data_IF_104372651750
#
_entry.id   IF_104372651750
#
_cell.length_a   1.000
_cell.length_b   1.000
_cell.length_c   1.000
_cell.angle_alpha   90.00
_cell.angle_beta   90.00
_cell.angle_gamma   90.00
#
_symmetry.space_group_name_H-M   'P 1'
#
loop_
_entity.id
_entity.type
_entity.pdbx_description
1 polymer ?
#
# COMPACT_ATOMS: atom_id res chain seq x y z
N UNK A 1 -17.58 -12.59 -6.47
CA UNK A 1 -16.39 -12.15 -4.97
C UNK A 1 -15.53 -12.28 -5.43
N UNK A 2 -14.73 -12.96 -5.85
CA UNK A 2 -13.11 -13.45 -6.27
C UNK A 2 -13.02 -12.70 -7.52
N UNK A 3 -13.45 -12.31 -8.41
CA UNK A 3 -13.01 -11.60 -9.72
C UNK A 3 -13.88 -9.99 -9.61
N UNK A 4 -14.49 -10.01 -8.49
CA UNK A 4 -14.29 -8.14 -7.90
C UNK A 4 -13.31 -8.14 -7.08
N UNK A 5 -12.89 -8.62 -6.62
CA UNK A 5 -11.61 -8.86 -5.55
C UNK A 5 -10.31 -8.64 -6.11
N UNK A 6 -9.94 -9.49 -7.13
CA UNK A 6 -9.39 -9.15 -8.56
C UNK A 6 -9.03 -7.84 -9.09
N UNK A 7 -10.21 -6.95 -9.71
CA UNK A 7 -10.29 -6.23 -10.40
C UNK A 7 -10.00 -4.92 -9.44
N UNK A 8 -10.93 -5.05 -8.19
CA UNK A 8 -10.82 -3.56 -7.07
C UNK A 8 -8.98 -3.73 -6.78
N UNK A 9 -8.21 -5.20 -6.09
CA UNK A 9 -7.17 -5.05 -5.96
C UNK A 9 -6.21 -4.52 -7.22
N UNK A 10 -6.20 -4.49 -8.59
CA UNK A 10 -5.49 -4.39 -9.88
C UNK A 10 -5.66 -2.63 -9.63
N UNK A 11 -6.77 -2.00 -9.76
CA UNK A 11 -7.11 -0.79 -9.64
C UNK A 11 -6.66 -0.01 -8.40
N UNK A 12 -6.62 -0.76 -7.45
CA UNK A 12 -5.81 -0.21 -6.12
C UNK A 12 -4.34 0.38 -6.37
N UNK A 13 -4.14 -1.00 -6.78
CA UNK A 13 -2.50 -1.08 -7.25
C UNK A 13 -2.40 -0.01 -8.17
N UNK A 14 -2.38 0.80 -8.82
CA UNK A 14 -2.80 2.32 -9.66
C UNK A 14 -2.82 3.12 -8.61
N UNK A 15 -2.79 2.98 -7.36
CA UNK A 15 -3.20 4.46 -6.50
C UNK A 15 -1.87 4.96 -6.15
N UNK A 16 -2.13 6.10 -6.31
CA UNK A 16 -0.86 7.77 -6.36
C UNK A 16 0.08 7.23 -4.87
N UNK A 17 -0.26 6.25 -3.73
CA UNK A 17 0.51 5.85 -2.97
C UNK A 17 1.41 5.04 -3.86
N UNK A 18 1.27 4.25 -4.43
CA UNK A 18 1.76 3.13 -4.64
C UNK A 18 3.20 3.86 -5.98
N UNK A 19 2.56 4.48 -6.60
CA UNK A 19 3.53 5.81 -7.27
C UNK A 19 4.46 5.90 -6.91
N UNK A 20 3.77 6.94 -5.67
CA UNK A 20 5.14 7.80 -4.65
C UNK A 20 6.10 6.86 -3.90
N UNK A 21 5.61 5.66 -3.07
CA UNK A 21 6.52 4.70 -2.93
C UNK A 21 7.41 4.42 -4.02
N UNK A 22 7.32 4.16 -5.24
CA UNK A 22 8.14 3.82 -6.67
C UNK A 22 8.77 4.42 -6.75
N UNK A 23 8.51 6.01 -6.82
CA UNK A 23 9.29 7.17 -7.85
C UNK A 23 10.17 7.88 -5.63
N UNK A 24 9.92 7.53 -4.76
CA UNK A 24 10.46 7.54 -3.30
C UNK A 24 11.73 6.75 -3.48
N UNK A 25 11.76 5.87 -3.78
CA UNK A 25 12.94 5.21 -3.33
C UNK A 25 13.66 4.99 -4.81
N UNK A 26 13.34 5.86 -5.57
CA UNK A 26 13.90 5.68 -7.36
C UNK A 26 14.72 7.16 -6.41
N UNK A 27 13.90 8.28 -6.14
CA UNK A 27 14.88 9.21 -5.48
C UNK A 27 15.34 9.47 -4.49
N UNK A 28 15.46 8.65 -3.26
CA UNK A 28 16.30 8.04 -2.77
C UNK A 28 17.56 7.45 -2.91
N UNK A 29 17.68 6.98 -3.90
CA UNK A 29 18.80 6.24 -4.21
C UNK A 29 19.56 7.08 -5.28
N UNK A 30 18.73 7.77 -6.20
CA UNK A 30 19.94 9.04 -7.11
C UNK A 30 20.32 9.89 -6.49
N UNK A 31 19.37 10.58 -5.27
CA UNK A 31 20.27 11.52 -4.41
C UNK A 31 20.97 10.99 -3.47
N UNK A 32 21.04 9.60 -3.27
CA UNK A 32 21.81 8.93 -1.87
C UNK A 32 21.37 9.22 -0.62
N UNK A 33 19.95 9.61 -0.30
CA UNK A 33 19.09 9.91 0.84
C UNK A 33 19.68 9.14 2.07
N UNK A 34 20.10 9.17 3.14
CA UNK A 34 20.68 8.58 4.12
C UNK A 34 19.07 8.27 4.73
N UNK A 35 19.25 7.08 5.44
CA UNK A 35 18.06 6.80 6.59
C UNK A 35 17.89 7.99 7.46
N UNK A 36 16.11 7.59 8.30
CA UNK A 36 15.97 8.39 9.11
C UNK A 36 15.79 9.99 8.52
N UNK A 37 15.74 9.96 7.18
CA UNK A 37 15.08 11.32 6.15
C UNK A 37 13.57 11.17 5.99
N UNK A 38 13.16 11.85 5.89
CA UNK A 38 11.23 11.50 5.04
C UNK A 38 11.65 12.69 3.98
N UNK A 39 10.84 12.46 3.23
CA UNK A 39 10.78 12.76 2.29
C UNK A 39 9.07 12.55 1.46
N UNK A 40 8.94 13.81 0.77
CA UNK A 40 7.06 14.22 0.39
C UNK A 40 7.24 14.24 -0.74
N UNK A 41 6.51 13.47 -0.79
CA UNK A 41 6.14 12.75 -3.14
C UNK A 41 4.62 13.09 -2.80
N UNK A 42 4.14 14.35 -3.57
CA UNK A 42 2.34 14.58 -3.72
C UNK A 42 2.30 14.50 -2.13
N UNK A 43 1.26 14.20 -1.22
CA UNK A 43 0.92 14.25 -0.66
C UNK A 43 0.98 12.93 0.56
N UNK A 44 1.79 12.07 -0.11
CA UNK A 44 2.72 11.13 1.15
C UNK A 44 4.09 11.56 1.41
N UNK A 45 4.38 11.72 3.11
CA UNK A 45 4.98 11.16 3.55
C UNK A 45 5.91 10.16 3.76
N UNK A 46 6.86 10.22 2.88
CA UNK A 46 7.87 8.55 2.86
C UNK A 46 8.96 8.77 3.83
N UNK A 47 9.31 7.77 4.96
CA UNK A 47 10.62 7.58 5.42
C UNK A 47 11.26 6.74 5.34
N UNK A 48 12.46 7.02 4.84
CA UNK A 48 13.95 6.20 4.29
C UNK A 48 14.60 5.66 5.71
N UNK A 49 13.92 4.28 5.63
CA UNK A 49 14.70 3.64 6.50
C UNK A 49 15.57 2.62 6.44
N UNK A 50 16.25 2.52 7.40
CA UNK A 50 17.24 0.53 6.97
C UNK A 50 16.12 -0.07 7.09
N UNK A 51 16.93 -1.26 5.75
CA UNK A 51 15.57 -2.48 5.88
C UNK A 51 16.13 -3.09 7.40
N UNK A 52 15.27 -4.57 7.42
CA UNK A 52 15.34 -5.38 8.72
C UNK A 52 16.60 -6.15 9.10
N UNK A 53 17.53 -6.11 7.80
CA UNK A 53 18.84 -6.83 7.90
C UNK A 53 20.07 -6.50 8.11
N UNK A 54 19.93 -4.95 8.18
CA UNK A 54 20.59 -3.40 8.00
C UNK A 54 21.57 -3.50 6.62
N UNK A 55 21.29 -4.22 5.79
CA UNK A 55 22.03 -4.25 4.35
C UNK A 55 21.63 -3.29 3.18
N UNK A 56 20.55 -2.30 3.59
CA UNK A 56 19.89 -1.57 2.31
C UNK A 56 19.08 -0.75 3.35
N UNK A 57 18.40 -0.11 1.87
CA UNK A 57 17.40 1.05 2.43
C UNK A 57 16.11 0.80 2.02
N UNK A 58 14.93 0.90 2.96
CA UNK A 58 13.25 0.63 2.22
C UNK A 58 13.26 2.41 2.73
N UNK A 59 11.80 2.53 1.54
CA UNK A 59 11.26 3.79 1.58
C UNK A 59 9.93 3.19 1.82
N UNK A 60 9.33 3.60 3.02
CA UNK A 60 8.08 3.35 3.96
C UNK A 60 7.29 4.29 3.98
N UNK A 61 5.77 4.00 3.64
CA UNK A 61 4.93 5.12 4.16
C UNK A 61 3.77 3.79 5.32
N UNK A 62 3.49 4.71 6.16
CA UNK A 62 2.74 4.38 7.65
C UNK A 62 0.84 5.33 7.26
N UNK A 63 0.29 4.66 7.13
CA UNK A 63 -1.07 4.97 6.81
C UNK A 63 -1.88 4.40 7.38
N UNK A 64 -3.09 5.40 7.96
CA UNK A 64 -3.99 4.48 8.71
C UNK A 64 -4.79 3.43 8.15
N UNK A 65 -5.06 2.52 9.05
CA UNK A 65 -6.41 1.35 8.79
C UNK A 65 -7.54 1.81 8.24
N UNK A 66 -8.11 2.65 8.74
CA UNK A 66 -9.34 3.91 8.33
C UNK A 66 -9.22 4.47 6.92
N UNK A 67 -8.50 5.09 6.12
CA UNK A 67 -8.30 5.71 5.32
C UNK A 67 -7.86 4.74 4.30
N UNK A 68 -6.93 3.52 4.19
CA UNK A 68 -6.96 2.82 3.23
C UNK A 68 -8.23 1.87 3.61
N UNK A 69 -8.99 1.66 4.50
CA UNK A 69 -10.19 0.89 3.99
C UNK A 69 -11.11 2.21 3.44
N UNK A 70 -11.17 3.08 3.51
CA UNK A 70 -12.01 3.82 2.41
C UNK A 70 -11.90 3.83 0.87
N UNK A 71 -10.59 3.77 1.23
CA UNK A 71 -9.97 3.40 -0.30
C UNK A 71 -10.73 2.34 -1.09
N UNK A 72 -10.68 1.37 -0.20
CA UNK A 72 -10.98 -0.20 -1.01
C UNK A 72 -12.13 -0.47 -1.54
N UNK A 73 -12.57 -0.02 -0.47
CA UNK A 73 -14.62 0.28 -0.19
C UNK A 73 -14.72 1.35 -1.41
N UNK A 74 -14.44 2.37 -1.36
CA UNK A 74 -14.67 3.05 -2.72
C UNK A 74 -14.32 2.78 -3.72
N UNK A 75 -13.56 1.75 -4.03
CA UNK A 75 -13.44 1.10 -5.46
C UNK A 75 -13.96 -0.19 -5.55
N UNK A 76 -14.69 -0.64 -4.65
CA UNK A 76 -15.59 -1.74 -4.23
C UNK A 76 -16.84 -0.94 -5.38
N UNK A 77 -16.88 -0.16 -4.69
CA UNK A 77 -18.63 0.49 -5.15
C UNK A 77 -18.46 1.20 -6.55
N UNK A 78 -17.35 1.49 -6.90
CA UNK A 78 -17.16 1.58 -8.13
C UNK A 78 -17.52 1.21 -9.11
N UNK A 79 -16.67 -0.57 -8.72
CA UNK A 79 -16.81 -1.88 -9.45
C UNK A 79 -18.01 -2.51 -9.41
N UNK A 80 -18.98 -2.63 -8.35
CA UNK A 80 -20.24 -2.85 -8.26
C UNK A 80 -21.27 -2.07 -7.01
N UNK A 81 -21.99 -1.94 -7.52
CA UNK A 81 -23.28 -0.59 -7.04
C UNK A 81 -23.41 -2.17 -5.35
N UNK A 82 -23.58 -3.08 -5.42
CA UNK A 82 -23.70 -4.28 -4.49
C UNK A 82 -23.21 -4.15 -3.52
N UNK A 83 -21.98 -3.35 -3.70
CA UNK A 83 -21.14 -2.94 -2.14
C UNK A 83 -21.91 -1.77 -1.23
N UNK A 84 -22.87 -1.59 -1.83
CA UNK A 84 -23.26 -0.30 -0.75
C UNK A 84 -24.18 -0.90 0.15
N UNK A 85 -24.99 -2.33 -0.30
CA UNK A 85 -25.78 -3.17 0.54
C UNK A 85 -25.17 -4.21 1.36
N UNK A 86 -24.01 -4.19 1.78
CA UNK A 86 -23.22 -5.07 1.94
C UNK A 86 -23.72 -4.99 3.56
N UNK A 87 -23.81 -6.56 4.06
CA UNK A 87 -24.02 -6.70 5.57
C UNK A 87 -22.23 -6.54 6.23
N UNK A 88 -22.29 -6.30 8.00
CA UNK A 88 -20.51 -5.86 8.31
C UNK A 88 -20.17 -7.20 8.31
N UNK A 89 -20.70 -8.38 8.07
CA UNK A 89 -19.95 -9.64 7.78
C UNK A 89 -19.18 -9.54 6.67
N UNK A 90 -19.94 -9.09 5.10
CA UNK A 90 -19.61 -9.27 4.43
C UNK A 90 -18.53 -8.39 4.02
N UNK A 91 -18.22 -7.01 4.72
CA UNK A 91 -17.54 -6.24 4.29
C UNK A 91 -16.47 -6.74 4.84
N UNK A 92 -16.35 -6.68 5.99
CA UNK A 92 -15.37 -7.58 6.99
C UNK A 92 -14.07 -8.75 6.26
N UNK A 93 -15.44 -9.83 5.67
CA UNK A 93 -14.71 -10.66 4.86
C UNK A 93 -14.31 -10.38 3.73
N UNK A 94 -14.87 -9.62 2.55
CA UNK A 94 -14.30 -8.94 1.54
C UNK A 94 -13.12 -7.94 1.90
N UNK A 95 -12.60 -7.05 2.82
CA UNK A 95 -11.92 -6.52 2.59
C UNK A 95 -10.30 -7.39 2.93
N UNK A 96 -10.58 -8.45 4.07
CA UNK A 96 -9.84 -9.10 4.44
C UNK A 96 -9.33 -9.78 2.95
N UNK A 97 -10.10 -10.69 2.25
CA UNK A 97 -9.96 -11.23 1.21
C UNK A 97 -8.70 -10.34 -0.03
N UNK A 98 -9.38 -8.46 0.25
CA UNK A 98 -9.07 -7.43 -0.30
C UNK A 98 -7.72 -7.09 -0.12
N UNK A 99 -6.99 -7.68 1.22
CA UNK A 99 -6.13 -7.18 1.40
C UNK A 99 -4.92 -8.32 1.22
N UNK A 100 -5.74 -9.26 1.58
CA UNK A 100 -4.76 -10.61 0.60
C UNK A 100 -4.01 -10.47 -0.30
N UNK A 101 -5.17 -10.11 -1.01
CA UNK A 101 -4.86 -10.19 -2.57
C UNK A 101 -4.37 -8.91 -2.73
N UNK A 102 -3.67 -7.56 -2.58
CA UNK A 102 -3.60 -6.41 -2.69
C UNK A 102 -1.67 -6.47 -2.02
N UNK A 103 -1.77 -7.75 -1.19
CA UNK A 103 -0.59 -7.66 -0.49
C UNK A 103 0.65 -8.94 -1.49
N UNK A 104 -0.34 -9.10 -2.41
CA UNK A 104 0.28 -10.03 -3.02
C UNK A 104 0.70 -9.97 -4.49
N UNK A 105 -0.24 -8.82 -4.86
CA UNK A 105 -0.09 -8.31 -5.82
C UNK A 105 1.24 -7.41 -6.01
N UNK A 106 1.01 -6.74 -5.22
CA UNK A 106 1.80 -5.43 -4.91
C UNK A 106 3.27 -6.40 -4.76
N UNK A 107 3.61 -7.31 -3.86
CA UNK A 107 4.93 -7.82 -3.89
C UNK A 107 5.14 -8.70 -5.05
N UNK A 108 4.72 -8.97 -5.58
CA UNK A 108 4.62 -9.71 -6.93
C UNK A 108 5.23 -8.76 -8.07
N UNK A 109 4.42 -7.85 -8.66
CA UNK A 109 4.37 -7.06 -9.31
C UNK A 109 5.36 -5.76 -9.36
N UNK A 110 5.06 -4.99 -8.17
CA UNK A 110 5.74 -3.68 -7.65
C UNK A 110 6.94 -3.74 -6.77
N UNK A 111 6.86 -4.95 -6.03
CA UNK A 111 7.78 -5.25 -5.39
C UNK A 111 7.86 -4.46 -4.00
N UNK A 112 6.68 -3.91 -3.82
CA UNK A 112 5.87 -3.47 -2.34
C UNK A 112 5.56 -4.27 -1.51
N UNK A 113 6.04 -4.50 -0.07
CA UNK A 113 5.60 -5.25 0.86
C UNK A 113 4.43 -4.66 1.67
N UNK A 114 3.78 -5.06 2.02
CA UNK A 114 2.24 -4.96 2.44
C UNK A 114 2.76 -5.00 4.13
N UNK A 115 2.52 -4.72 5.50
CA UNK A 115 2.12 -5.40 6.14
C UNK A 115 1.29 -4.32 7.55
N UNK A 116 0.91 -4.79 8.55
CA UNK A 116 0.16 -4.32 9.75
C UNK A 116 1.37 -3.00 10.44
N UNK A 117 1.39 -1.75 10.49
CA UNK A 117 1.97 -1.48 10.84
C UNK A 117 2.24 -0.78 12.59
N UNK A 118 2.53 0.40 13.15
CA UNK A 118 2.50 0.52 15.13
C UNK A 118 0.72 0.98 14.85
N UNK A 119 -0.27 0.09 15.87
CA UNK A 119 -1.16 1.01 16.29
C UNK A 119 -2.08 0.24 15.30
N UNK A 120 -3.42 0.93 14.69
CA UNK A 120 -4.19 0.67 14.00
C UNK A 120 -3.90 1.52 12.38
N UNK A 121 -2.47 1.17 12.16
CA UNK A 121 -2.01 2.03 10.59
C UNK A 121 -1.11 -0.06 9.60
N UNK A 122 -0.97 1.23 8.37
CA UNK A 122 -0.97 -0.27 8.10
C UNK A 122 0.79 0.48 6.93
N UNK A 123 1.81 0.02 7.04
CA UNK A 123 3.05 -0.03 6.30
C UNK A 123 3.34 -0.54 5.08
N UNK A 124 3.72 0.78 4.02
CA UNK A 124 3.77 -0.05 2.80
C UNK A 124 5.46 0.31 2.58
N UNK A 125 5.87 -1.09 2.28
CA UNK A 125 7.83 -0.84 1.70
C UNK A 125 7.84 -1.10 0.38
N UNK A 126 9.10 -0.34 -0.03
CA UNK A 126 9.52 -0.16 -1.39
C UNK A 126 11.09 -0.37 -1.10
N UNK A 127 11.47 -1.58 -1.10
CA UNK A 127 13.39 -1.35 -1.35
C UNK A 127 13.91 -0.59 -2.18
N UNK A 128 15.08 -0.03 -1.78
CA UNK A 128 16.27 1.37 -2.50
C UNK A 128 16.70 0.38 -3.30
N UNK A 129 16.34 -0.32 -4.57
CA UNK A 129 17.29 -0.90 -5.24
C UNK A 129 18.74 -0.43 -5.44
N UNK A 130 20.25 -0.77 -5.27
CA UNK A 130 21.30 -0.53 -5.70
C UNK A 130 21.27 -0.36 -7.08
#
# INVERSE_FOLDING_TARGET
MNEMIGKAVAKASTDELFQALSYGALKVRAARIASNHIIRIGKFDLMVAEDENGDGQVVQAILPMEEMQVMALANARELDSSAEGWSESDRRQWLADFWDGLAQYLAKWQGIRMRRGPGENMTFEKAVSR
#
